data_IF_210078582995
#
_entry.id   IF_210078582995
#
_cell.length_a   1.000
_cell.length_b   1.000
_cell.length_c   1.000
_cell.angle_alpha   90.00
_cell.angle_beta   90.00
_cell.angle_gamma   90.00
#
_symmetry.space_group_name_H-M   'P 1'
#
loop_
_entity.id
_entity.type
_entity.pdbx_description
1 polymer ?
#
# COMPACT_ATOMS: atom_id res chain seq x y z
N UNK A 1 -49.92 22.34 -22.21
CA UNK A 1 -49.01 23.00 -23.12
C UNK A 1 -47.56 22.56 -22.40
N UNK A 2 -46.62 21.83 -23.19
CA UNK A 2 -45.12 21.63 -22.63
C UNK A 2 -44.39 23.12 -23.32
N UNK A 3 -43.47 23.44 -22.60
CA UNK A 3 -42.89 24.71 -23.26
C UNK A 3 -41.63 23.44 -23.85
N UNK A 4 -40.92 23.53 -25.04
CA UNK A 4 -39.98 23.02 -25.51
C UNK A 4 -38.75 23.97 -24.86
N UNK A 5 -37.76 23.64 -23.65
CA UNK A 5 -37.03 24.26 -23.50
C UNK A 5 -35.21 24.07 -24.41
N UNK A 6 -35.24 24.92 -25.30
CA UNK A 6 -34.46 24.97 -26.91
C UNK A 6 -33.23 25.69 -26.00
N UNK A 7 -32.22 24.70 -24.99
CA UNK A 7 -30.75 25.64 -24.15
C UNK A 7 -30.07 25.71 -25.92
N UNK A 8 -29.19 26.75 -26.00
CA UNK A 8 -28.14 27.09 -26.84
C UNK A 8 -27.03 26.22 -26.94
N UNK A 9 -26.30 26.24 -28.46
CA UNK A 9 -25.60 25.06 -28.21
C UNK A 9 -24.07 25.48 -27.72
N UNK A 10 -23.76 27.19 -27.10
CA UNK A 10 -22.96 27.56 -26.45
C UNK A 10 -23.07 27.36 -24.83
N UNK A 11 -24.57 27.53 -24.18
CA UNK A 11 -24.83 26.80 -22.95
C UNK A 11 -24.63 25.60 -22.72
N UNK A 12 -24.73 24.81 -23.86
CA UNK A 12 -24.21 23.22 -23.41
C UNK A 12 -23.31 23.46 -23.42
N UNK A 13 -22.19 23.65 -24.18
CA UNK A 13 -20.88 23.64 -24.46
C UNK A 13 -20.15 24.34 -22.84
N UNK A 14 -20.54 25.86 -22.60
CA UNK A 14 -20.13 26.05 -21.71
C UNK A 14 -20.41 25.37 -20.08
N UNK A 15 -21.50 24.98 -19.84
CA UNK A 15 -22.24 23.61 -18.60
C UNK A 15 -21.33 22.50 -18.95
N UNK A 16 -20.55 21.91 -20.31
CA UNK A 16 -19.59 20.93 -19.99
C UNK A 16 -18.53 21.54 -20.17
N UNK A 17 -18.09 22.55 -20.27
CA UNK A 17 -16.82 22.93 -20.39
C UNK A 17 -16.64 23.39 -18.06
N UNK A 18 -17.91 23.85 -17.15
CA UNK A 18 -17.71 24.19 -16.22
C UNK A 18 -17.64 22.52 -15.66
N UNK A 19 -18.24 21.54 -16.13
CA UNK A 19 -18.90 19.67 -15.41
C UNK A 19 -17.21 19.16 -15.54
N UNK A 20 -16.90 19.86 -16.89
CA UNK A 20 -15.25 19.30 -16.90
C UNK A 20 -13.98 20.08 -16.13
N UNK A 21 -14.10 21.13 -15.91
CA UNK A 21 -13.53 21.77 -15.14
C UNK A 21 -13.64 21.44 -13.47
N UNK A 22 -14.99 21.43 -13.58
CA UNK A 22 -15.60 21.09 -11.85
C UNK A 22 -14.81 19.46 -12.05
N UNK A 23 -14.41 18.28 -12.44
CA UNK A 23 -13.62 17.38 -12.28
C UNK A 23 -12.23 17.86 -12.25
N UNK A 24 -11.90 18.26 -11.00
CA UNK A 24 -11.09 18.74 -10.46
C UNK A 24 -9.89 17.62 -9.97
N UNK A 25 -9.02 17.50 -11.18
CA UNK A 25 -8.27 16.40 -10.87
C UNK A 25 -7.40 16.23 -8.74
N UNK A 26 -8.54 15.77 -8.13
CA UNK A 26 -7.70 15.73 -6.99
C UNK A 26 -6.76 14.79 -6.76
N UNK A 27 -5.66 14.81 -5.76
CA UNK A 27 -4.03 14.24 -5.99
C UNK A 27 -4.56 12.40 -6.08
N UNK A 28 -3.67 12.08 -6.66
CA UNK A 28 -3.75 10.53 -7.01
C UNK A 28 -3.66 9.71 -5.23
N UNK A 29 -4.32 9.24 -5.22
CA UNK A 29 -3.90 8.30 -4.01
C UNK A 29 -3.55 6.95 -4.37
N UNK A 30 -3.13 5.96 -3.72
CA UNK A 30 -2.13 4.74 -3.56
C UNK A 30 -2.51 4.13 -2.55
N UNK A 31 -2.89 2.45 -2.90
CA UNK A 31 -2.71 1.63 -2.24
C UNK A 31 -2.70 0.39 -1.58
N UNK A 32 -1.98 -0.16 -0.45
CA UNK A 32 -1.85 -1.21 -0.35
C UNK A 32 -2.86 -1.92 -0.45
N UNK A 33 -2.49 -3.44 -0.83
CA UNK A 33 -3.49 -4.76 -0.64
C UNK A 33 -2.63 -5.88 -0.47
N UNK A 34 -3.43 -7.05 0.55
CA UNK A 34 -3.12 -8.29 0.12
C UNK A 34 -2.60 -8.89 1.34
N UNK A 35 -2.79 -7.91 2.44
CA UNK A 35 -2.25 -8.35 3.82
C UNK A 35 -3.03 -8.72 4.81
N UNK A 36 -4.44 -8.26 4.61
CA UNK A 36 -5.71 -8.15 6.02
C UNK A 36 -6.70 -9.47 5.81
N UNK A 37 -6.00 -10.99 5.46
CA UNK A 37 -6.87 -11.65 5.81
C UNK A 37 -7.97 -12.23 5.09
N UNK A 38 -9.06 -11.24 4.42
CA UNK A 38 -9.75 -11.22 3.97
C UNK A 38 -10.84 -9.95 4.12
N UNK A 39 -10.37 -9.15 4.96
CA UNK A 39 -11.14 -8.09 5.86
C UNK A 39 -10.91 -6.43 4.69
N UNK A 40 -9.73 -6.40 3.92
CA UNK A 40 -9.12 -5.58 3.38
C UNK A 40 -10.37 -5.70 1.93
N UNK A 41 -11.04 -7.04 1.64
CA UNK A 41 -12.11 -7.35 0.18
C UNK A 41 -11.69 -7.58 -0.78
N UNK A 42 -11.88 -8.05 -1.91
CA UNK A 42 -11.16 -8.43 -3.06
C UNK A 42 -10.54 -7.12 -3.92
N UNK A 43 -9.20 -7.07 -4.42
CA UNK A 43 -8.34 -6.48 -5.29
C UNK A 43 -9.41 -5.71 -6.65
N UNK A 44 -10.81 -6.83 -7.07
CA UNK A 44 -11.54 -6.35 -8.05
C UNK A 44 -12.50 -5.04 -6.74
N UNK A 45 -12.38 -4.93 -5.63
CA UNK A 45 -13.62 -3.98 -5.28
C UNK A 45 -12.61 -2.89 -4.67
N UNK A 46 -11.45 -2.96 -4.46
CA UNK A 46 -10.73 -1.56 -4.16
C UNK A 46 -10.61 -0.96 -5.69
N UNK A 47 -10.58 -1.53 -6.57
CA UNK A 47 -10.47 -0.72 -7.98
C UNK A 47 -11.51 -0.12 -8.55
N UNK A 48 -12.87 -0.95 -8.07
CA UNK A 48 -14.20 -0.59 -8.18
C UNK A 48 -14.78 1.00 -8.11
N UNK A 49 -13.68 1.02 -6.49
CA UNK A 49 -14.09 1.88 -5.67
C UNK A 49 -14.04 3.42 -6.82
N UNK A 50 -13.01 3.65 -7.42
CA UNK A 50 -13.05 4.69 -7.88
C UNK A 50 -12.06 6.03 -7.45
N UNK A 51 -11.57 5.06 -5.85
CA UNK A 51 -10.46 6.17 -5.13
C UNK A 51 -9.19 6.11 -5.43
N UNK A 52 -8.29 5.10 -6.20
CA UNK A 52 -7.23 4.84 -6.42
C UNK A 52 -6.65 5.25 -7.97
N UNK A 53 -5.87 6.05 -7.72
CA UNK A 53 -4.56 5.65 -9.05
C UNK A 53 -3.31 4.66 -9.31
N UNK A 54 -3.42 4.45 -7.97
CA UNK A 54 -2.26 2.99 -7.82
C UNK A 54 -2.75 2.06 -7.03
N UNK A 55 -2.62 0.59 -6.83
CA UNK A 55 -3.04 -0.27 -5.92
C UNK A 55 -1.54 -1.22 -6.19
N UNK A 56 -0.88 -1.50 -5.02
CA UNK A 56 -0.04 -1.99 -4.47
C UNK A 56 0.04 -3.27 -3.75
N UNK A 57 0.33 -4.56 -4.72
CA UNK A 57 0.76 -5.81 -4.42
C UNK A 57 1.55 -5.84 -3.36
N UNK A 58 0.93 -6.09 -1.75
CA UNK A 58 2.12 -6.30 -1.10
C UNK A 58 1.79 -8.06 0.06
N UNK A 59 2.85 -8.79 -0.41
CA UNK A 59 4.18 -8.29 -0.63
C UNK A 59 4.95 -9.73 -1.55
N UNK A 60 6.18 -9.09 -1.89
CA UNK A 60 7.20 -10.03 -2.45
C UNK A 60 8.43 -10.19 -1.05
N UNK A 61 7.65 -11.07 0.10
CA UNK A 61 8.42 -11.51 1.11
C UNK A 61 10.01 -12.05 1.25
N UNK A 62 10.20 -12.89 0.62
CA UNK A 62 11.57 -13.25 0.66
C UNK A 62 11.93 -13.28 -1.25
N UNK A 63 13.71 -12.51 -1.18
CA UNK A 63 14.31 -12.69 -2.02
C UNK A 63 15.66 -11.72 -1.74
N UNK A 64 16.49 -12.15 -2.57
CA UNK A 64 17.85 -12.03 -2.71
C UNK A 64 18.77 -13.16 -1.44
N UNK A 65 20.32 -13.33 -1.87
CA UNK A 65 21.15 -13.95 -0.93
C UNK A 65 20.75 -15.27 -1.62
N UNK A 66 20.33 -15.76 -2.69
CA UNK A 66 20.14 -16.76 -3.55
C UNK A 66 18.79 -17.55 -2.68
N UNK A 67 18.08 -17.00 -2.06
CA UNK A 67 16.73 -17.54 -1.66
C UNK A 67 15.57 -17.58 -2.64
N UNK A 68 14.71 -18.50 -2.88
CA UNK A 68 13.53 -18.56 -3.50
C UNK A 68 12.78 -17.41 -3.06
N UNK A 69 12.17 -16.82 -4.00
CA UNK A 69 11.47 -15.81 -4.51
C UNK A 69 10.09 -16.04 -3.67
N UNK A 70 9.92 -15.26 -2.49
CA UNK A 70 7.89 -15.52 -2.05
C UNK A 70 6.62 -14.66 -2.30
N UNK A 71 6.12 -14.65 -3.11
CA UNK A 71 5.10 -13.93 -3.03
C UNK A 71 3.67 -14.09 -2.23
N UNK A 72 3.79 -13.41 -0.95
CA UNK A 72 3.22 -13.60 0.00
C UNK A 72 1.61 -12.35 0.01
N UNK A 73 0.24 -12.97 -0.05
CA UNK A 73 -0.86 -11.95 0.38
C UNK A 73 -1.93 -12.56 1.31
N UNK A 74 -1.01 -13.13 2.12
CA UNK A 74 -1.69 -13.71 3.37
C UNK A 74 -3.34 -14.26 2.99
N UNK A 75 -3.24 -15.67 2.53
CA UNK A 75 -4.26 -16.32 2.15
C UNK A 75 -5.01 -16.06 0.93
N UNK A 76 -5.26 -14.88 0.33
CA UNK A 76 -5.50 -14.72 -0.83
C UNK A 76 -5.37 -15.23 -2.07
N UNK A 77 -4.95 -16.11 -1.90
CA UNK A 77 -4.01 -16.86 -3.12
C UNK A 77 -4.92 -18.25 -3.04
N UNK A 78 -5.56 -18.70 -3.98
CA UNK A 78 -5.70 -20.02 -3.53
C UNK A 78 -5.49 -21.16 -3.29
N UNK A 79 -5.47 -21.96 -2.41
CA UNK A 79 -4.50 -22.89 -2.22
C UNK A 79 -3.71 -23.94 -3.53
N UNK A 80 -4.58 -24.03 -4.69
CA UNK A 80 -4.31 -25.15 -5.48
C UNK A 80 -4.19 -24.39 -6.94
N UNK A 81 -4.52 -23.10 -6.72
CA UNK A 81 -4.31 -22.83 -8.11
C UNK A 81 -3.18 -21.12 -8.09
N UNK A 82 -2.54 -21.36 -6.64
CA UNK A 82 -1.92 -20.04 -6.51
C UNK A 82 -2.56 -18.95 -6.47
N UNK A 83 -2.05 -17.36 -7.26
CA UNK A 83 -2.59 -16.29 -6.65
C UNK A 83 -3.07 -15.90 -8.40
N UNK A 84 -3.02 -16.83 -9.40
CA UNK A 84 -3.56 -16.46 -11.15
C UNK A 84 -4.91 -16.01 -11.28
N UNK A 85 -5.99 -15.82 -10.48
CA UNK A 85 -7.35 -15.47 -10.28
C UNK A 85 -6.98 -13.97 -10.01
N UNK A 86 -6.16 -13.67 -9.08
CA UNK A 86 -5.88 -12.28 -8.54
C UNK A 86 -5.69 -11.65 -9.98
N UNK A 87 -4.72 -12.28 -11.17
CA UNK A 87 -4.16 -11.80 -12.40
C UNK A 87 -5.70 -10.95 -13.12
N UNK A 88 -6.87 -11.65 -12.74
CA UNK A 88 -7.95 -11.51 -13.86
C UNK A 88 -8.32 -9.91 -13.07
N UNK A 89 -7.85 -10.07 -11.99
CA UNK A 89 -8.96 -8.61 -11.26
C UNK A 89 -7.90 -7.64 -11.32
N UNK A 90 -6.56 -8.06 -11.51
CA UNK A 90 -5.13 -7.00 -11.41
C UNK A 90 -6.01 -6.64 -13.20
N UNK A 91 -5.65 -7.05 -14.34
CA UNK A 91 -6.35 -6.49 -15.66
C UNK A 91 -7.76 -5.91 -15.53
N UNK A 92 -8.66 -5.97 -14.52
CA UNK A 92 -9.50 -5.45 -14.56
C UNK A 92 -9.58 -3.82 -13.85
N UNK A 93 -8.61 -3.80 -12.92
CA UNK A 93 -7.86 -2.63 -12.44
C UNK A 93 -6.93 -2.03 -13.80
N UNK A 94 -6.28 -2.10 -14.47
CA UNK A 94 -5.53 -1.83 -15.14
C UNK A 94 -6.24 -1.36 -16.37
N UNK A 95 -7.41 -2.24 -16.63
CA UNK A 95 -8.32 -1.63 -17.60
C UNK A 95 -8.87 -0.29 -17.58
N UNK A 96 -9.25 0.22 -16.28
CA UNK A 96 -9.83 1.35 -15.75
C UNK A 96 -8.90 2.50 -15.52
N UNK A 97 -7.60 2.32 -15.51
CA UNK A 97 -6.42 2.73 -15.90
C UNK A 97 -5.96 3.44 -14.57
N UNK A 98 -6.06 2.25 -13.45
CA UNK A 98 -5.19 2.15 -12.26
C UNK A 98 -4.04 1.58 -12.44
N UNK A 99 -2.73 2.02 -11.95
CA UNK A 99 -1.67 1.33 -12.07
C UNK A 99 -1.38 0.01 -10.77
N UNK A 100 -1.21 -0.95 -11.42
CA UNK A 100 -0.92 -1.92 -10.56
C UNK A 100 0.53 -2.50 -9.96
N UNK A 101 1.30 -1.93 -9.24
CA UNK A 101 2.73 -2.52 -8.83
C UNK A 101 2.95 -3.66 -7.54
N UNK A 102 3.95 -4.36 -7.71
CA UNK A 102 4.60 -5.88 -6.54
C UNK A 102 5.14 -4.67 -6.12
N UNK A 103 4.67 -4.32 -4.35
CA UNK A 103 5.93 -4.65 -3.42
C UNK A 103 7.06 -5.35 -2.83
N UNK A 104 7.95 -4.97 -2.74
CA UNK A 104 9.49 -5.46 -2.26
C UNK A 104 9.31 -5.61 -0.78
N UNK A 105 9.44 -6.42 0.03
CA UNK A 105 9.91 -6.36 1.47
C UNK A 105 8.97 -6.73 2.48
N UNK A 106 8.48 -5.42 2.89
CA UNK A 106 7.01 -5.60 3.91
C UNK A 106 8.00 -5.86 5.63
N UNK A 107 7.01 -5.62 6.57
CA UNK A 107 7.58 -5.75 7.91
C UNK A 107 7.51 -7.13 8.50
N UNK A 108 7.46 -8.31 7.57
CA UNK A 108 7.99 -9.92 7.77
C UNK A 108 8.58 -10.18 6.49
N UNK A 109 9.36 -11.18 6.57
CA UNK A 109 10.07 -11.92 5.38
C UNK A 109 11.59 -12.06 5.77
N UNK A 110 12.70 -12.69 4.55
CA UNK A 110 13.56 -12.79 4.66
C UNK A 110 14.35 -12.02 2.92
N UNK A 111 14.86 -11.04 3.53
CA UNK A 111 14.94 -10.28 2.19
C UNK A 111 16.34 -9.55 2.63
N UNK A 112 17.23 -8.96 1.25
CA UNK A 112 18.79 -8.58 1.14
C UNK A 112 19.50 -9.01 0.09
N UNK A 113 19.86 -7.68 -0.06
CA UNK A 113 20.61 -7.95 -1.59
C UNK A 113 22.24 -8.48 -1.08
N UNK A 114 23.07 -9.54 -1.48
CA UNK A 114 24.52 -9.57 -1.34
C UNK A 114 25.69 -9.21 -2.46
N UNK A 115 25.26 -8.46 -2.94
CA UNK A 115 25.75 -8.35 -4.46
C UNK A 115 25.22 -7.56 -5.53
N UNK A 116 25.95 -6.64 -6.51
CA UNK A 116 25.46 -6.39 -7.43
C UNK A 116 24.58 -7.57 -7.98
N UNK A 117 25.65 -8.82 -8.52
CA UNK A 117 25.23 -10.01 -9.11
C UNK A 117 23.97 -10.23 -8.56
N UNK A 118 23.70 -10.73 -7.50
CA UNK A 118 22.15 -10.76 -6.45
C UNK A 118 21.32 -9.72 -7.16
N UNK A 119 21.33 -8.51 -7.14
CA UNK A 119 20.61 -7.81 -7.13
C UNK A 119 20.17 -7.73 -8.84
N UNK A 120 20.89 -7.90 -9.72
CA UNK A 120 20.63 -8.76 -10.98
C UNK A 120 19.88 -9.67 -11.34
N UNK A 121 20.16 -10.58 -10.66
CA UNK A 121 19.23 -12.02 -10.34
C UNK A 121 18.16 -11.69 -10.10
N UNK A 122 17.80 -10.99 -9.29
CA UNK A 122 16.47 -10.08 -8.54
C UNK A 122 15.81 -9.74 -9.62
N UNK A 123 16.31 -8.83 -10.18
CA UNK A 123 15.60 -8.08 -11.17
C UNK A 123 15.45 -8.83 -12.91
N UNK A 124 15.79 -9.86 -12.65
CA UNK A 124 15.73 -10.99 -13.75
C UNK A 124 14.17 -11.67 -13.22
N UNK A 125 14.49 -12.25 -11.72
CA UNK A 125 12.93 -12.44 -11.45
C UNK A 125 11.89 -11.88 -11.63
N UNK A 126 12.10 -10.57 -11.14
CA UNK A 126 11.04 -10.03 -11.02
C UNK A 126 10.53 -9.58 -12.52
N UNK A 127 11.39 -9.67 -13.68
CA UNK A 127 11.26 -9.57 -14.63
C UNK A 127 10.48 -10.50 -15.71
N UNK A 128 10.88 -12.07 -15.39
CA UNK A 128 10.24 -12.64 -15.76
C UNK A 128 9.02 -13.08 -15.05
N UNK A 129 8.57 -13.21 -13.96
CA UNK A 129 7.71 -13.66 -13.46
C UNK A 129 6.38 -12.23 -13.19
N UNK A 130 6.47 -11.08 -13.41
CA UNK A 130 5.96 -9.88 -12.74
C UNK A 130 5.81 -8.65 -13.97
N UNK A 131 6.81 -8.62 -14.85
CA UNK A 131 6.81 -7.19 -15.70
C UNK A 131 6.64 -7.71 -17.26
N UNK A 132 7.87 -8.79 -17.74
CA UNK A 132 8.19 -8.78 -18.89
C UNK A 132 7.09 -10.03 -19.67
N UNK A 133 6.01 -10.49 -19.39
CA UNK A 133 5.36 -10.84 -19.79
C UNK A 133 5.96 -12.76 -19.57
N UNK A 134 5.00 -13.47 -19.66
CA UNK A 134 4.63 -14.66 -19.38
C UNK A 134 3.58 -15.70 -18.41
N UNK A 135 3.60 -16.30 -18.31
CA UNK A 135 3.16 -16.73 -17.04
C UNK A 135 3.44 -16.96 -15.76
N UNK A 136 3.60 -16.01 -14.61
CA UNK A 136 3.71 -16.28 -13.21
C UNK A 136 3.05 -16.12 -12.50
N UNK A 137 3.08 -15.83 -10.64
CA UNK A 137 2.44 -16.08 -9.89
C UNK A 137 0.93 -15.85 -9.71
N UNK A 138 0.80 -14.55 -10.46
CA UNK A 138 -0.18 -13.37 -10.91
C UNK A 138 -0.44 -14.27 -12.08
N UNK A 139 -0.67 -15.07 -12.62
CA UNK A 139 -0.77 -15.67 -13.95
C UNK A 139 -0.32 -14.92 -15.23
N UNK A 140 -0.67 -14.67 -16.44
CA UNK A 140 -0.42 -14.00 -17.62
C UNK A 140 -0.05 -12.40 -17.69
N UNK A 141 -0.28 -11.66 -16.76
CA UNK A 141 -0.25 -10.25 -16.55
C UNK A 141 0.49 -9.69 -15.80
N UNK A 142 1.28 -8.59 -16.94
CA UNK A 142 2.33 -7.60 -16.53
C UNK A 142 1.69 -6.29 -16.06
N UNK A 143 2.77 -6.61 -13.94
CA UNK A 143 1.93 -5.20 -13.49
C UNK A 143 2.65 -3.76 -14.19
N UNK A 144 2.77 -3.15 -13.53
CA UNK A 144 3.22 -1.73 -14.20
C UNK A 144 4.20 -1.57 -13.90
N UNK A 145 4.71 -1.76 -12.20
CA UNK A 145 6.28 -1.65 -11.69
C UNK A 145 6.43 -2.38 -10.37
N UNK A 146 7.46 -1.76 -9.76
CA UNK A 146 7.63 -2.39 -8.74
C UNK A 146 8.25 -1.34 -7.44
N UNK A 147 7.19 -1.00 -6.11
CA UNK A 147 8.00 -0.73 -4.92
C UNK A 147 8.84 -1.27 -3.89
N UNK A 148 9.72 -0.74 -3.60
CA UNK A 148 10.59 -0.73 -2.66
C UNK A 148 10.27 -0.17 -1.23
N UNK A 149 9.57 -1.07 -0.86
CA UNK A 149 9.28 -1.20 1.21
C UNK A 149 9.99 -1.94 1.97
N UNK A 150 11.70 -1.50 1.48
CA UNK A 150 12.41 -1.88 2.64
C UNK A 150 12.41 -1.62 3.87
N UNK A 151 12.14 -2.26 5.23
CA UNK A 151 11.89 -2.30 6.07
C UNK A 151 12.87 -2.69 6.82
N UNK A 152 13.54 -4.60 6.95
CA UNK A 152 14.01 -4.88 7.69
C UNK A 152 15.32 -5.41 6.86
N UNK A 153 16.41 -5.96 7.11
CA UNK A 153 17.72 -6.92 6.81
C UNK A 153 18.97 -5.89 6.86
N UNK A 154 18.98 -4.18 7.28
CA UNK A 154 19.76 -3.55 7.41
C UNK A 154 20.47 -3.37 7.40
N UNK A 155 20.93 -4.16 6.18
CA UNK A 155 21.98 -3.24 4.86
C UNK A 155 21.30 -3.02 3.87
N UNK A 156 21.37 -1.38 3.56
CA UNK A 156 20.90 -1.04 2.16
C UNK A 156 22.07 -0.65 1.16
N UNK A 157 22.68 -1.91 0.94
CA UNK A 157 23.91 -2.33 -0.20
C UNK A 157 22.89 -2.68 -1.47
N UNK A 158 23.18 -2.66 -2.61
CA UNK A 158 22.96 -2.70 -4.02
C UNK A 158 21.12 -2.76 -4.43
N UNK A 159 20.51 -1.67 -3.37
CA UNK A 159 19.18 -1.45 -3.88
C UNK A 159 19.02 -0.77 -5.61
N UNK A 160 20.19 0.18 -5.06
CA UNK A 160 20.59 1.24 -6.36
C UNK A 160 20.75 0.33 -7.60
N UNK A 161 21.68 -0.68 -7.36
CA UNK A 161 22.02 -1.66 -8.61
C UNK A 161 20.34 -2.44 -8.97
N UNK A 162 19.46 -3.14 -8.31
CA UNK A 162 18.28 -3.30 -8.47
C UNK A 162 17.45 -2.29 -8.87
N UNK A 163 17.57 -1.55 -8.39
CA UNK A 163 16.64 0.35 -9.28
C UNK A 163 17.46 0.15 -10.88
N UNK A 164 18.69 0.19 -10.92
CA UNK A 164 19.50 0.31 -12.14
C UNK A 164 19.05 -0.42 -13.26
N UNK A 165 19.49 -2.26 -12.62
CA UNK A 165 18.73 -3.32 -13.20
C UNK A 165 17.33 -3.48 -13.98
N UNK A 166 16.12 -2.80 -12.91
CA UNK A 166 15.00 -2.76 -13.37
C UNK A 166 14.55 -1.91 -14.47
N UNK A 167 15.65 -0.55 -14.67
CA UNK A 167 15.41 0.72 -15.44
C UNK A 167 15.53 -0.01 -17.06
N UNK A 168 17.27 -0.67 -17.18
CA UNK A 168 17.83 -1.34 -18.07
C UNK A 168 16.89 -1.98 -18.67
N UNK A 169 16.22 -2.89 -18.26
CA UNK A 169 15.35 -4.11 -18.83
C UNK A 169 14.08 -3.16 -19.88
N UNK A 170 13.09 -2.30 -19.12
CA UNK A 170 12.25 -1.46 -19.55
C UNK A 170 12.10 0.00 -18.83
N UNK A 171 12.41 1.04 -20.05
CA UNK A 171 12.16 2.76 -19.42
C UNK A 171 11.27 3.01 -18.59
N UNK A 172 9.78 2.47 -19.32
CA UNK A 172 8.51 2.38 -18.84
C UNK A 172 8.39 1.67 -17.54
N UNK A 173 8.94 0.98 -16.55
CA UNK A 173 8.68 0.19 -15.34
C UNK A 173 8.54 1.62 -14.28
N UNK A 174 7.64 1.53 -13.27
CA UNK A 174 7.39 2.54 -12.59
C UNK A 174 8.53 1.59 -11.52
N UNK A 175 9.05 3.00 -11.09
CA UNK A 175 9.90 2.19 -9.23
C UNK A 175 9.41 3.23 -8.28
N UNK A 176 8.74 2.92 -7.73
CA UNK A 176 8.48 3.89 -6.20
C UNK A 176 9.13 2.63 -4.90
N UNK A 177 9.11 3.97 -3.99
CA UNK A 177 9.35 3.57 -2.92
C UNK A 177 8.88 3.99 -1.74
N UNK A 178 8.97 3.35 -0.76
CA UNK A 178 8.35 3.73 0.83
C UNK A 178 9.24 4.01 1.91
N UNK A 179 10.03 5.05 1.34
CA UNK A 179 10.92 4.95 2.84
C UNK A 179 9.93 5.70 3.99
N UNK A 180 10.83 5.30 5.23
CA UNK A 180 10.70 5.97 6.31
C UNK A 180 10.59 7.75 6.59
N UNK A 181 9.87 8.19 7.29
CA UNK A 181 10.23 9.80 7.25
C UNK A 181 11.29 10.01 8.12
N UNK A 182 12.11 9.48 8.70
CA UNK A 182 13.83 9.95 9.07
C UNK A 182 14.37 10.44 7.50
N UNK A 183 14.93 11.64 6.96
CA UNK A 183 15.42 11.48 6.20
C UNK A 183 17.05 12.00 6.29
N UNK A 184 18.01 11.45 6.09
CA UNK A 184 17.97 10.16 5.18
C UNK A 184 17.14 8.88 5.26
N UNK A 185 16.28 8.07 4.29
CA UNK A 185 16.04 7.17 4.72
C UNK A 185 17.69 5.96 4.81
N UNK A 186 17.74 4.88 5.93
CA UNK A 186 18.64 4.18 6.22
C UNK A 186 18.63 3.08 4.84
N UNK A 187 17.99 2.76 4.68
CA UNK A 187 17.58 1.57 3.82
C UNK A 187 17.72 1.75 2.26
N UNK A 188 16.75 2.63 1.89
CA UNK A 188 16.58 2.68 0.57
C UNK A 188 16.94 4.67 -0.04
N UNK A 189 17.47 5.36 1.20
CA UNK A 189 18.06 6.40 0.66
C UNK A 189 19.24 6.44 -0.07
N UNK A 190 20.21 5.41 -0.60
CA UNK A 190 21.37 5.40 -1.30
C UNK A 190 20.55 5.03 -2.90
N UNK A 191 19.55 4.10 -2.75
CA UNK A 191 18.66 3.94 -4.13
C UNK A 191 18.26 5.13 -4.69
N UNK A 192 17.40 5.88 -3.88
CA UNK A 192 16.79 7.22 -3.91
C UNK A 192 18.02 8.54 -4.71
N UNK A 193 19.14 7.99 -3.83
CA UNK A 193 20.06 9.15 -4.59
C UNK A 193 20.36 8.92 -5.82
N UNK A 194 20.64 7.76 -6.49
CA UNK A 194 21.29 6.89 -7.24
C UNK A 194 20.57 6.93 -8.72
N UNK A 195 19.09 6.44 -8.65
CA UNK A 195 18.12 6.47 -9.21
C UNK A 195 16.94 7.13 -9.19
N UNK A 196 16.34 7.67 -10.67
CA UNK A 196 14.93 8.43 -10.33
C UNK A 196 13.78 7.07 -9.74
N UNK A 197 13.18 7.53 -8.87
CA UNK A 197 11.67 6.56 -8.71
C UNK A 197 10.46 7.92 -9.36
N UNK A 198 9.64 7.25 -9.91
CA UNK A 198 8.57 7.95 -10.40
C UNK A 198 7.72 8.26 -8.74
N UNK A 199 7.58 7.74 -7.96
CA UNK A 199 6.60 7.94 -7.30
C UNK A 199 7.51 7.94 -5.88
N UNK A 200 7.55 8.62 -4.52
CA UNK A 200 7.98 7.77 -2.58
C UNK A 200 6.82 8.58 -2.37
N UNK A 201 6.67 7.27 -1.66
CA UNK A 201 5.41 7.78 -0.71
C UNK A 201 6.28 7.52 0.92
N UNK A 202 6.52 8.68 1.16
CA UNK A 202 7.32 8.80 2.69
C UNK A 202 6.25 7.94 3.40
N UNK A 203 6.68 7.21 4.73
CA UNK A 203 5.91 6.90 5.88
C UNK A 203 5.90 7.64 6.71
N UNK A 204 4.88 8.72 6.87
CA UNK A 204 4.88 9.76 8.39
C UNK A 204 4.04 9.25 9.51
N UNK A 205 4.72 7.92 9.53
CA UNK A 205 4.13 6.89 10.99
C UNK A 205 4.71 5.88 11.40
N UNK A 206 4.35 5.54 12.69
CA UNK A 206 5.60 4.65 13.33
C UNK A 206 6.78 5.27 14.00
N UNK A 207 7.08 6.73 13.98
CA UNK A 207 8.30 7.89 14.15
C UNK A 207 8.08 8.83 14.57
N UNK A 208 7.99 9.06 15.82
CA UNK A 208 7.35 10.35 16.64
C UNK A 208 7.89 11.95 16.47
N UNK A 209 9.29 11.29 15.52
CA UNK A 209 10.13 12.64 15.30
C UNK A 209 9.68 13.24 14.26
N UNK A 210 9.37 12.54 13.56
CA UNK A 210 8.46 13.03 11.65
C UNK A 210 6.73 12.65 11.48
N UNK A 211 6.51 12.28 12.55
CA UNK A 211 4.56 12.04 12.56
C UNK A 211 4.07 12.86 12.89
N UNK A 212 2.86 12.82 12.42
CA UNK A 212 1.79 13.77 13.56
C UNK A 212 1.11 12.77 14.75
N UNK A 213 1.09 14.01 15.63
CA UNK A 213 1.06 13.55 17.08
C UNK A 213 0.15 14.53 17.63
N UNK A 214 -0.92 14.11 18.55
CA UNK A 214 -1.26 15.13 19.70
C UNK A 214 -2.33 16.45 19.21
N UNK A 215 -2.45 16.26 18.21
CA UNK A 215 -3.36 17.31 17.08
C UNK A 215 -2.23 18.08 16.41
N UNK A 216 -0.96 17.92 16.58
CA UNK A 216 -0.04 18.74 16.08
C UNK A 216 0.43 17.98 14.90
N UNK A 217 0.55 18.67 13.97
CA UNK A 217 1.56 18.46 12.72
C UNK A 217 2.71 19.01 12.29
N UNK A 218 3.38 19.61 13.00
CA UNK A 218 4.86 20.49 13.30
C UNK A 218 5.61 19.33 12.61
N UNK A 219 6.02 18.20 13.69
CA UNK A 219 6.75 17.01 13.00
C UNK A 219 6.58 16.65 11.43
N UNK A 220 5.70 16.23 11.36
CA UNK A 220 5.06 15.89 9.75
C UNK A 220 5.86 17.29 9.22
N UNK A 221 5.31 18.18 8.79
CA UNK A 221 5.33 19.54 8.28
C UNK A 221 6.82 19.62 8.47
N UNK A 222 7.98 19.54 9.08
CA UNK A 222 9.23 19.73 8.98
C UNK A 222 9.96 18.98 8.15
N UNK A 223 9.63 17.31 8.45
CA UNK A 223 10.15 16.36 7.86
C UNK A 223 9.76 16.54 6.41
N UNK A 224 8.44 16.76 5.80
CA UNK A 224 8.00 16.89 4.89
C UNK A 224 8.52 17.89 3.53
N UNK A 225 9.00 19.14 4.78
CA UNK A 225 9.81 20.21 3.91
C UNK A 225 11.01 19.75 3.82
N UNK A 226 11.51 18.62 4.78
CA UNK A 226 13.30 18.24 4.54
C UNK A 226 13.04 17.44 3.17
N UNK A 227 12.60 16.49 2.96
CA UNK A 227 12.23 15.39 1.97
C UNK A 227 11.67 16.30 0.40
N UNK A 228 11.13 17.20 0.34
CA UNK A 228 10.67 18.28 -0.96
C UNK A 228 11.61 19.19 -1.33
N UNK A 229 12.07 19.10 -0.53
CA UNK A 229 13.41 20.77 -0.90
C UNK A 229 14.56 19.73 -0.39
N UNK A 230 14.32 18.36 -0.01
CA UNK A 230 16.01 17.33 -1.10
C UNK A 230 16.70 17.23 -2.81
N UNK A 231 18.10 16.43 -2.48
CA UNK A 231 18.19 16.48 -4.01
C UNK A 231 18.00 15.00 -4.41
N UNK A 232 17.39 14.37 -3.84
CA UNK A 232 16.27 13.26 -4.41
C UNK A 232 15.45 13.06 -5.50
N UNK A 233 15.77 12.60 -6.61
CA UNK A 233 14.76 12.44 -8.19
C UNK A 233 13.89 11.64 -7.81
N UNK A 234 12.77 12.38 -7.40
CA UNK A 234 11.60 11.86 -7.60
C UNK A 234 10.58 12.56 -8.45
N UNK A 235 9.67 11.69 -9.22
CA UNK A 235 8.62 12.27 -10.24
C UNK A 235 7.50 13.09 -9.15
N UNK A 236 7.12 12.27 -8.53
CA UNK A 236 6.54 13.09 -7.07
C UNK A 236 6.10 12.16 -6.07
N UNK A 237 6.52 13.11 -4.67
CA UNK A 237 6.91 12.64 -3.17
C UNK A 237 5.39 12.89 -2.70
N UNK A 238 4.72 11.84 -2.18
CA UNK A 238 3.36 11.46 -1.28
C UNK A 238 3.37 11.37 0.06
N UNK A 239 2.66 11.81 0.72
CA UNK A 239 2.22 11.30 2.26
C UNK A 239 1.65 10.11 2.32
N UNK A 240 2.43 9.07 2.79
CA UNK A 240 2.33 7.73 3.05
C UNK A 240 1.77 7.66 4.80
N UNK A 241 0.46 7.45 4.36
CA UNK A 241 -0.31 7.51 6.21
C UNK A 241 -1.22 6.43 6.54
N UNK A 242 -1.25 6.45 7.65
CA UNK A 242 -2.19 4.55 8.23
C UNK A 242 -3.75 5.02 7.63
N UNK A 243 -4.20 4.49 7.19
CA UNK A 243 -5.67 4.33 6.97
C UNK A 243 -6.69 4.38 8.47
N UNK A 244 -6.12 3.65 9.49
CA UNK A 244 -6.70 3.77 10.75
C UNK A 244 -5.51 3.80 11.71
N UNK A 245 -6.29 4.29 12.71
CA UNK A 245 -5.27 4.42 14.19
C UNK A 245 -4.38 2.79 14.38
N UNK A 246 -4.82 1.79 14.54
CA UNK A 246 -4.15 0.48 14.54
C UNK A 246 -3.79 0.17 13.52
N UNK A 247 -3.26 0.67 12.58
CA UNK A 247 -2.50 0.60 11.39
C UNK A 247 -1.08 0.66 11.85
N UNK A 248 -1.03 1.64 12.79
CA UNK A 248 0.49 2.02 13.04
C UNK A 248 0.42 2.33 14.50
N UNK A 249 0.45 1.03 15.10
CA UNK A 249 0.57 1.16 16.70
C UNK A 249 1.65 1.92 17.26
N UNK A 250 2.62 2.34 16.85
CA UNK A 250 3.55 3.52 16.59
C UNK A 250 2.99 5.05 16.95
N UNK A 251 2.17 5.31 16.55
CA UNK A 251 1.03 6.64 16.01
C UNK A 251 1.88 7.12 14.71
N UNK A 252 0.85 8.02 14.22
CA UNK A 252 1.15 9.22 12.92
C UNK A 252 -0.39 9.09 12.12
N UNK A 253 -1.21 8.36 12.49
CA UNK A 253 -2.90 8.27 12.31
C UNK A 253 -3.69 9.87 12.24
N UNK A 254 -4.05 10.32 11.52
CA UNK A 254 -4.29 11.21 10.84
C UNK A 254 -5.82 11.01 10.78
N UNK A 255 -6.98 11.92 11.99
CA UNK A 255 -7.98 11.85 11.52
C UNK A 255 -8.61 12.93 9.69
N UNK A 256 -9.45 12.27 9.31
CA UNK A 256 -9.93 13.05 7.93
C UNK A 256 -10.17 14.91 8.31
N UNK A 257 -11.09 15.03 9.00
CA UNK A 257 -11.01 16.49 8.85
C UNK A 257 -9.65 17.08 9.48
N UNK A 258 -8.84 16.37 10.15
CA UNK A 258 -7.29 17.06 10.51
C UNK A 258 -7.06 17.11 9.74
N UNK A 259 -5.94 15.76 8.85
CA UNK A 259 -5.48 15.96 7.40
C UNK A 259 -6.24 17.16 6.95
N UNK A 260 -7.90 17.14 6.15
CA UNK A 260 -7.62 18.40 5.47
C UNK A 260 -7.69 19.49 6.15
N UNK A 261 -7.63 19.71 7.18
CA UNK A 261 -7.73 21.15 7.89
C UNK A 261 -6.50 21.57 8.41
N UNK A 262 -5.12 20.60 8.66
CA UNK A 262 -4.01 21.03 9.37
C UNK A 262 -2.99 20.77 8.43
N UNK A 263 -2.79 19.71 7.97
CA UNK A 263 -1.65 19.17 6.85
C UNK A 263 -1.92 19.43 5.18
N UNK A 264 -3.23 19.32 4.68
CA UNK A 264 -2.92 19.37 2.84
C UNK A 264 -2.96 20.53 2.72
N UNK A 265 -3.35 21.26 3.19
CA UNK A 265 -3.14 22.93 3.34
C UNK A 265 -1.30 23.38 2.96
N UNK A 266 -0.51 22.76 3.81
CA UNK A 266 0.75 23.38 4.21
C UNK A 266 1.55 22.60 2.90
N UNK A 267 1.07 21.33 2.53
CA UNK A 267 1.81 20.52 1.55
C UNK A 267 1.32 20.90 0.00
N UNK A 268 0.24 21.38 -0.05
CA UNK A 268 -0.20 22.23 -1.60
C UNK A 268 0.22 23.48 -1.70
N UNK A 269 0.76 24.10 -0.33
CA UNK A 269 1.68 25.71 -1.14
C UNK A 269 2.39 25.67 -1.10
N UNK A 270 3.46 24.80 -0.64
CA UNK A 270 5.15 24.76 -1.15
C UNK A 270 5.06 24.31 -2.31
N UNK A 271 5.71 25.65 -3.49
CA UNK A 271 5.60 25.72 -4.49
C UNK A 271 6.11 24.59 -5.42
N UNK A 272 5.99 23.31 -5.43
CA UNK A 272 6.16 22.97 -6.97
C UNK A 272 5.26 21.28 -6.59
N UNK A 273 4.04 21.74 -6.54
CA UNK A 273 2.89 20.70 -6.83
C UNK A 273 2.02 21.19 -7.41
N UNK A 274 1.79 21.08 -9.07
CA UNK A 274 0.83 20.92 -9.77
C UNK A 274 -0.40 20.33 -9.62
N UNK A 275 -1.13 20.90 -8.54
CA UNK A 275 -2.57 20.47 -8.50
C UNK A 275 -3.40 20.97 -7.61
N UNK A 276 -4.29 21.99 -7.45
CA UNK A 276 -5.05 23.03 -6.88
C UNK A 276 -6.34 21.92 -6.62
N UNK A 277 -6.28 22.27 -5.44
CA UNK A 277 -7.52 22.28 -4.75
C UNK A 277 -8.99 21.43 -5.16
N UNK A 278 -9.50 20.15 -4.12
CA UNK A 278 -10.39 19.85 -3.60
C UNK A 278 -10.03 18.58 -2.44
N UNK A 279 -10.30 18.47 -1.41
CA UNK A 279 -10.05 18.01 -0.09
C UNK A 279 -11.19 16.91 0.23
N UNK A 280 -12.64 17.32 0.03
CA UNK A 280 -13.90 17.20 0.97
C UNK A 280 -14.60 15.65 0.34
N UNK A 281 -13.85 15.23 -1.01
CA UNK A 281 -15.14 14.17 -1.30
C UNK A 281 -13.97 13.06 -1.39
N UNK A 282 -13.38 13.23 -1.32
CA UNK A 282 -12.16 12.28 -1.14
C UNK A 282 -11.69 11.55 0.47
N UNK A 283 -12.02 12.14 1.78
CA UNK A 283 -11.43 12.40 2.92
C UNK A 283 -12.58 11.17 3.50
N UNK A 284 -13.79 11.48 3.24
CA UNK A 284 -15.03 10.14 3.70
C UNK A 284 -14.89 9.40 2.78
N UNK A 285 -14.03 8.66 1.79
CA UNK A 285 -13.96 7.69 1.26
C UNK A 285 -12.69 7.26 1.77
N UNK A 286 -11.44 7.68 2.25
CA UNK A 286 -10.13 7.01 2.67
C UNK A 286 -10.23 6.38 3.71
N UNK A 287 -11.31 6.67 4.96
CA UNK A 287 -11.54 5.74 6.03
C UNK A 287 -11.98 5.17 6.08
N UNK A 288 -12.06 3.90 5.05
CA UNK A 288 -11.77 2.53 4.58
C UNK A 288 -10.64 1.78 4.42
N UNK A 289 -10.60 0.91 4.56
CA UNK A 289 -8.96 -0.08 4.66
C UNK A 289 -7.52 0.34 4.97
N UNK A 290 -6.74 0.31 5.64
CA UNK A 290 -5.55 -0.38 5.89
C UNK A 290 -5.43 -0.90 7.33
N UNK A 291 -5.52 -1.84 7.79
CA UNK A 291 -4.87 -2.69 9.11
C UNK A 291 -3.58 -3.20 8.86
N UNK A 292 -2.47 -2.56 9.26
CA UNK A 292 -1.31 -3.45 9.27
C UNK A 292 -0.55 -3.07 10.92
N UNK A 293 -1.12 -4.47 11.72
CA UNK A 293 -0.74 -4.72 13.05
C UNK A 293 -0.98 -6.49 13.14
N UNK A 294 0.45 -6.65 12.81
CA UNK A 294 0.98 -8.37 12.50
C UNK A 294 0.90 -8.48 13.97
N UNK A 295 -0.27 -8.94 14.82
CA UNK A 295 -0.15 -9.80 16.43
C UNK A 295 0.85 -10.71 15.98
N UNK A 296 2.20 -10.59 16.36
CA UNK A 296 2.71 -10.95 17.63
C UNK A 296 2.20 -11.39 19.14
N UNK A 297 1.40 -12.61 19.16
CA UNK A 297 1.23 -12.91 20.21
C UNK A 297 2.06 -14.21 20.68
N UNK A 298 3.52 -13.80 21.20
CA UNK A 298 4.31 -14.30 21.97
C UNK A 298 4.19 -14.34 23.36
N UNK A 299 3.02 -14.50 24.02
CA UNK A 299 2.98 -14.43 25.76
C UNK A 299 2.74 -16.27 25.87
N UNK A 300 3.45 -16.79 26.60
CA UNK A 300 2.96 -17.88 27.96
C UNK A 300 2.44 -19.15 27.00
N UNK A 301 3.07 -20.14 26.71
CA UNK A 301 3.26 -21.23 27.56
C UNK A 301 1.92 -21.85 28.69
N UNK A 302 0.95 -22.53 27.40
CA UNK A 302 0.82 -23.93 28.30
C UNK A 302 -0.13 -24.83 27.31
N UNK A 303 0.57 -26.08 27.14
CA UNK A 303 0.67 -27.21 26.78
C UNK A 303 -0.62 -27.84 27.12
N UNK A 304 -1.72 -27.95 26.34
CA UNK A 304 -3.07 -28.96 26.69
C UNK A 304 -2.55 -30.11 25.79
N UNK A 305 -2.15 -31.17 26.23
CA UNK A 305 -2.33 -32.96 25.54
C UNK A 305 -3.95 -32.90 25.18
N UNK A 306 -3.66 -33.67 23.80
CA UNK A 306 -4.90 -34.18 23.42
C UNK A 306 -5.23 -35.25 23.73
N UNK A 307 -6.48 -35.24 25.13
CA UNK A 307 -6.90 -36.48 25.55
C UNK A 307 -7.95 -37.36 24.76
N UNK A 308 -7.50 -38.68 24.24
CA UNK A 308 -8.19 -39.54 23.25
C UNK A 308 -9.70 -39.39 23.59
N UNK A 309 -10.42 -39.32 21.88
CA UNK A 309 -11.46 -39.82 22.36
C UNK A 309 -11.85 -41.38 22.11
N UNK A 310 -11.98 -42.49 22.52
CA UNK A 310 -12.75 -43.55 22.43
C UNK A 310 -14.10 -43.44 22.88
N UNK A 311 -14.80 -44.49 22.22
CA UNK A 311 -16.54 -44.54 22.44
C UNK A 311 -16.80 -45.53 23.15
N UNK A 312 -17.55 -45.47 24.37
CA UNK A 312 -18.49 -46.35 24.75
C UNK A 312 -19.64 -45.69 25.72
N UNK A 313 -20.88 -45.73 25.78
CA UNK A 313 -22.12 -46.32 26.28
C UNK A 313 -22.39 -45.66 27.80
N UNK A 314 -23.58 -45.08 27.77
CA UNK A 314 -24.87 -45.58 27.83
C UNK A 314 -25.93 -44.16 28.83
N UNK A 315 -27.09 -44.68 28.93
CA UNK A 315 -27.98 -43.33 29.43
C UNK A 315 -28.28 -42.92 30.67
N UNK A 316 -28.91 -41.72 30.60
CA UNK A 316 -29.67 -41.58 31.54
C UNK A 316 -29.60 -40.30 32.14
N UNK A 317 -30.61 -39.48 32.01
CA UNK A 317 -31.45 -38.21 32.60
C UNK A 317 -30.76 -37.36 33.39
N UNK A 318 -31.59 -36.37 33.11
CA UNK A 318 -31.92 -35.44 34.30
C UNK A 318 -31.86 -33.87 34.26
N UNK A 319 -32.96 -33.03 33.45
CA UNK A 319 -33.62 -32.18 33.73
C UNK A 319 -32.82 -31.36 35.07
N UNK A 320 -32.72 -30.03 34.22
CA UNK A 320 -32.90 -28.33 34.86
C UNK A 320 -32.33 -28.23 36.16
N UNK A 321 -31.44 -26.60 36.00
CA UNK A 321 -32.19 -25.30 36.51
C UNK A 321 -31.27 -24.38 36.12
N UNK A 322 -31.78 -23.26 36.22
CA UNK A 322 -31.10 -21.44 35.79
C UNK A 322 -30.96 -21.20 36.80
N UNK A 323 -29.33 -20.47 37.36
CA UNK A 323 -29.76 -19.92 38.09
C UNK A 323 -28.22 -18.92 37.80
N UNK A 324 -28.73 -17.52 37.93
CA UNK A 324 -28.27 -16.57 37.44
C UNK A 324 -27.47 -15.63 38.81
N UNK A 325 -25.72 -15.63 39.26
CA UNK A 325 -25.65 -14.74 40.06
C UNK A 325 -23.88 -14.63 39.78
N UNK A 326 -23.37 -13.32 38.91
CA UNK A 326 -23.22 -11.85 39.65
C UNK A 326 -22.00 -11.89 40.50
N UNK A 327 -20.73 -11.05 40.42
CA UNK A 327 -19.23 -10.55 41.19
C UNK A 327 -18.54 -11.31 41.38
N UNK A 328 -17.48 -11.89 40.98
CA UNK A 328 -15.79 -10.92 41.15
C UNK A 328 -15.03 -10.69 40.05
#
# INVERSE_FOLDING_TARGET
>A
MAAKLSWPPVVLALVLLLVVAGMARSGNIAVYWGQDGGVEGTLGAACLSGNYAYVILAFLTNFGNGREPVLDLSGRCHPTFGCTEIGAEIRACKAQGIKVLLSLGGYSGSYGLSSKDDANSVAKYLWENFLGGGIGPVGPFELDGIDFHINTGGDPSYYDDLAKALRARRKDVLLTAAPQCPFPDALIGPALEAVQFDAVWVRFYNNEQCQYKNADPSNLLDAWNKWNSSSVDAGRFYLGLPAAANAAPSGGHIPADQLGASVLPHIKGGGQIRGDHAVEPLLRRAEQMLQFGTLNTDDDDKRLEPEQIDTDGDVGAGRVDVVNRSHL
#
